data_IF_374254103723
#
_entry.id   IF_374254103723
#
_cell.length_a   1.000
_cell.length_b   1.000
_cell.length_c   1.000
_cell.angle_alpha   90.00
_cell.angle_beta   90.00
_cell.angle_gamma   90.00
#
_symmetry.space_group_name_H-M   'P 1'
#
loop_
_entity.id
_entity.type
_entity.pdbx_description
1 polymer ?
#
# COMPACT_ATOMS: atom_id res chain seq x y z
N UNK A 1 -9.91 18.26 14.10
CA UNK A 1 -8.18 18.67 14.16
C UNK A 1 -7.97 19.18 12.69
N UNK A 2 -6.86 19.69 12.62
CA UNK A 2 -6.75 20.32 10.85
C UNK A 2 -5.49 19.04 10.60
N UNK A 3 -6.18 18.39 10.13
CA UNK A 3 -5.70 17.24 9.33
C UNK A 3 -4.23 17.78 8.60
N UNK A 4 -3.18 17.13 8.62
CA UNK A 4 -1.96 16.85 7.74
C UNK A 4 -2.27 17.53 6.24
N UNK A 5 -2.03 19.02 5.57
CA UNK A 5 -2.29 18.82 4.82
C UNK A 5 -1.26 18.53 3.68
N UNK A 6 -1.26 17.55 3.19
CA UNK A 6 -0.32 16.60 2.06
C UNK A 6 -0.67 17.24 0.62
N UNK A 7 -0.04 17.81 -0.44
CA UNK A 7 -0.61 17.61 -1.66
C UNK A 7 -1.06 16.48 -1.92
N UNK A 8 -2.96 16.44 -2.30
CA UNK A 8 -3.14 15.52 -2.87
C UNK A 8 -2.84 14.93 -4.15
N UNK A 9 -2.19 15.76 -5.17
CA UNK A 9 -1.76 15.37 -6.46
C UNK A 9 -0.73 14.95 -5.96
N UNK A 10 0.09 15.56 -5.20
CA UNK A 10 1.62 14.57 -5.57
C UNK A 10 1.42 13.16 -4.76
N UNK A 11 0.82 12.74 -3.56
CA UNK A 11 0.81 11.51 -3.74
C UNK A 11 0.34 11.23 -4.63
N UNK A 12 -1.20 11.17 -5.29
CA UNK A 12 -1.50 10.93 -6.41
C UNK A 12 -0.56 10.07 -7.62
N UNK A 13 0.31 11.59 -7.96
CA UNK A 13 1.44 11.09 -8.94
C UNK A 13 2.26 10.73 -8.40
N UNK A 14 2.71 9.99 -7.09
CA UNK A 14 3.85 9.41 -6.37
C UNK A 14 2.98 8.07 -6.64
N UNK A 15 2.02 8.02 -5.92
CA UNK A 15 1.70 6.08 -6.72
C UNK A 15 1.34 5.99 -7.91
N UNK A 16 0.91 6.99 -8.73
CA UNK A 16 0.83 6.23 -10.25
C UNK A 16 2.17 5.88 -10.28
N UNK A 17 3.36 6.74 -10.55
CA UNK A 17 4.68 5.87 -10.77
C UNK A 17 5.12 4.92 -9.84
N UNK A 18 4.85 4.75 -8.95
CA UNK A 18 4.81 3.42 -8.50
C UNK A 18 4.30 1.85 -8.89
N UNK A 19 2.88 2.70 -9.53
CA UNK A 19 2.11 1.37 -10.01
C UNK A 19 3.50 1.22 -11.12
N UNK A 20 3.36 1.48 -12.22
CA UNK A 20 4.21 1.72 -13.07
C UNK A 20 5.94 0.62 -13.26
N UNK A 21 5.83 0.42 -12.25
CA UNK A 21 7.15 -0.62 -11.41
C UNK A 21 6.89 -1.34 -10.78
N UNK A 22 5.39 -1.80 -10.57
CA UNK A 22 5.03 -3.10 -10.05
C UNK A 22 5.26 -3.96 -10.94
N UNK A 23 5.84 -5.54 -10.06
CA UNK A 23 5.74 -6.54 -11.44
C UNK A 23 4.18 -7.20 -11.49
N UNK A 24 4.30 -8.06 -12.62
CA UNK A 24 2.88 -8.45 -12.59
C UNK A 24 2.90 -9.79 -12.07
N UNK A 25 1.48 -9.38 -10.84
CA UNK A 25 0.26 -9.08 -11.28
C UNK A 25 -0.18 -8.29 -10.77
N UNK A 26 0.14 -7.71 -9.93
CA UNK A 26 0.00 -6.57 -9.25
C UNK A 26 -0.43 -5.12 -10.10
N UNK A 27 0.93 -4.89 -11.03
CA UNK A 27 0.75 -4.11 -11.83
C UNK A 27 -0.39 -3.57 -12.60
N UNK A 28 -1.01 -4.85 -13.39
CA UNK A 28 -2.40 -5.32 -13.98
C UNK A 28 -3.31 -4.54 -13.22
N UNK A 29 -3.32 -5.11 -12.15
CA UNK A 29 -4.77 -5.45 -11.24
C UNK A 29 -4.93 -3.96 -10.56
N UNK A 30 -3.65 -3.69 -9.77
CA UNK A 30 -3.98 -1.59 -10.01
C UNK A 30 -3.88 -1.18 -11.06
N UNK A 31 -3.69 -1.32 -12.03
CA UNK A 31 -3.70 -0.12 -13.08
C UNK A 31 -5.22 -0.18 -13.56
N UNK A 32 -5.99 -1.38 -13.83
CA UNK A 32 -7.20 -1.39 -13.75
C UNK A 32 -8.11 -0.94 -12.74
N UNK A 33 -8.05 -0.67 -11.26
CA UNK A 33 -8.35 -0.41 -10.26
C UNK A 33 -8.39 0.84 -10.25
N UNK A 34 -7.20 1.52 -10.71
CA UNK A 34 -6.64 3.12 -10.54
C UNK A 34 -6.74 3.43 -11.74
N UNK A 35 -7.28 3.57 -12.79
CA UNK A 35 -8.29 3.92 -13.83
C UNK A 35 -9.77 4.37 -13.10
N UNK A 36 -10.35 3.38 -12.38
CA UNK A 36 -12.06 3.82 -11.83
C UNK A 36 -11.96 5.22 -10.70
N UNK A 37 -12.64 6.17 -11.20
CA UNK A 37 -11.98 7.01 -10.37
C UNK A 37 -12.35 7.10 -9.04
N UNK A 38 -13.77 6.20 -8.27
CA UNK A 38 -14.51 5.80 -7.17
C UNK A 38 -13.12 5.05 -5.96
N UNK A 39 -12.68 3.98 -7.12
CA UNK A 39 -11.37 3.42 -5.88
C UNK A 39 -10.57 4.11 -5.84
N UNK A 40 -9.70 5.06 -7.06
CA UNK A 40 -8.66 6.16 -6.92
C UNK A 40 -8.86 7.05 -6.10
N UNK A 41 -9.88 7.40 -5.69
CA UNK A 41 -10.43 8.46 -4.74
C UNK A 41 -10.05 8.25 -2.90
N UNK A 42 -11.13 6.92 -3.23
CA UNK A 42 -10.96 6.00 -1.77
C UNK A 42 -9.42 5.30 -1.35
N UNK A 43 -8.60 4.87 -2.63
CA UNK A 43 -7.46 4.92 -1.71
C UNK A 43 -6.50 5.65 -1.38
N UNK A 44 -6.58 7.29 -1.99
CA UNK A 44 -6.19 8.04 -1.80
C UNK A 44 -6.49 8.70 -0.28
N UNK A 45 -7.67 8.73 -0.19
CA UNK A 45 -8.52 9.42 1.02
C UNK A 45 -8.36 8.24 2.27
N UNK A 46 -8.51 7.16 2.22
CA UNK A 46 -8.58 6.24 2.99
C UNK A 46 -7.78 5.10 3.75
N UNK A 47 -7.01 5.18 2.40
CA UNK A 47 -5.20 4.41 2.67
C UNK A 47 -4.13 5.23 2.64
N UNK A 48 -4.25 6.09 1.61
CA UNK A 48 -2.77 6.55 1.67
C UNK A 48 -2.50 7.97 2.03
N UNK A 49 -3.44 8.67 2.30
CA UNK A 49 -3.51 9.97 3.52
C UNK A 49 -3.11 9.57 4.51
N UNK A 50 -4.12 8.45 5.16
CA UNK A 50 -3.94 8.12 6.76
C UNK A 50 -2.82 7.53 6.75
N UNK A 51 -1.70 7.06 6.07
CA UNK A 51 -0.04 6.41 6.19
C UNK A 51 0.69 7.55 6.25
N UNK A 52 0.37 8.33 4.89
CA UNK A 52 1.50 9.63 5.00
C UNK A 52 1.35 10.57 6.16
N UNK A 53 0.06 10.77 6.76
CA UNK A 53 -0.38 11.68 8.23
C UNK A 53 0.31 10.78 9.17
N UNK A 54 0.45 9.63 9.12
CA UNK A 54 0.94 8.92 10.43
C UNK A 54 2.55 8.57 10.51
N UNK A 55 3.42 8.88 9.00
CA UNK A 55 4.49 8.80 8.99
C UNK A 55 4.98 10.65 9.17
N UNK A 56 4.31 11.40 8.69
CA UNK A 56 4.24 12.62 9.23
C UNK A 56 3.93 13.40 10.69
N UNK A 57 3.51 13.05 11.11
CA UNK A 57 2.92 13.72 12.48
C UNK A 57 3.08 12.50 13.73
N UNK A 58 3.64 11.10 13.41
CA UNK A 58 3.51 9.72 14.62
C UNK A 58 5.26 10.27 15.11
N UNK A 59 5.94 11.15 14.27
CA UNK A 59 7.10 11.56 15.49
C UNK A 59 6.68 12.73 16.13
N UNK A 60 5.69 13.54 16.71
CA UNK A 60 5.54 14.65 17.16
C UNK A 60 4.54 14.03 18.33
N UNK A 61 3.65 12.90 18.07
CA UNK A 61 2.65 12.16 19.02
C UNK A 61 3.31 11.46 20.07
N UNK A 62 2.42 11.63 20.91
CA UNK A 62 2.93 10.50 22.17
C UNK A 62 1.80 8.49 21.73
N UNK A 63 2.55 7.98 22.61
CA UNK A 63 2.26 6.43 21.58
C UNK A 63 0.53 5.92 22.29
N UNK A 64 -0.13 6.74 22.89
CA UNK A 64 -1.75 6.77 22.64
C UNK A 64 -2.31 7.17 21.98
N UNK A 65 -1.69 9.06 21.52
CA UNK A 65 -2.40 9.11 20.07
C UNK A 65 -1.78 8.28 18.77
N UNK A 66 -0.79 7.75 19.05
CA UNK A 66 -0.47 6.91 17.73
C UNK A 66 -1.05 5.60 17.62
N UNK A 67 -1.44 5.19 18.66
CA UNK A 67 -1.92 3.75 18.57
C UNK A 67 -3.56 3.98 18.24
N UNK A 68 -4.56 4.79 18.90
CA UNK A 68 -5.22 5.37 18.80
C UNK A 68 -5.83 5.74 17.05
N UNK A 69 -4.84 6.32 16.35
CA UNK A 69 -4.93 6.69 14.95
C UNK A 69 -4.33 5.38 14.25
N UNK A 70 -4.26 4.86 14.63
CA UNK A 70 -3.65 3.26 14.02
C UNK A 70 -4.90 2.65 14.11
N UNK A 71 -5.57 2.56 15.51
CA UNK A 71 -6.87 1.64 15.60
C UNK A 71 -7.71 2.70 14.55
N UNK A 72 -8.05 3.59 14.20
CA UNK A 72 -8.89 3.83 13.47
C UNK A 72 -8.48 4.01 12.46
N UNK A 73 -7.45 3.71 11.66
CA UNK A 73 -6.61 3.30 10.42
C UNK A 73 -7.36 2.10 10.19
N UNK A 74 -8.20 1.55 10.78
CA UNK A 74 -9.04 -0.02 10.33
C UNK A 74 -9.40 -0.09 8.47
N UNK A 75 -8.38 -0.41 8.18
CA UNK A 75 -7.97 -0.62 6.35
C UNK A 75 -7.55 -2.14 6.20
N UNK A 76 -8.03 -2.68 5.41
CA UNK A 76 -7.56 -3.77 4.65
C UNK A 76 -6.91 -3.26 3.46
N UNK A 77 -5.43 -4.03 3.03
CA UNK A 77 -4.64 -3.90 2.14
C UNK A 77 -5.32 -4.97 1.11
N UNK A 78 -5.35 -5.29 -0.18
CA UNK A 78 -4.80 -6.21 -1.02
C UNK A 78 -3.19 -6.28 -1.28
N UNK A 79 -2.61 -7.31 -1.76
CA UNK A 79 -1.15 -7.63 -1.94
C UNK A 79 -0.45 -6.65 -2.77
N UNK A 80 -1.19 -6.21 -4.34
CA UNK A 80 -1.19 -4.69 -5.10
C UNK A 80 -0.71 -3.62 -4.12
N UNK A 81 -1.89 -3.23 -3.41
CA UNK A 81 -1.86 -1.87 -2.30
C UNK A 81 -0.62 -1.63 -1.94
N UNK A 82 -0.71 -3.21 -1.21
CA UNK A 82 0.57 -3.01 -0.20
C UNK A 82 2.22 -2.84 -0.95
N UNK A 83 2.26 -3.35 -1.71
CA UNK A 83 3.49 -3.49 -2.76
C UNK A 83 3.61 -1.56 -3.22
N UNK A 84 2.49 -0.85 -3.53
CA UNK A 84 2.56 0.36 -3.67
C UNK A 84 3.02 1.13 -2.43
N UNK A 85 2.30 1.07 -1.13
CA UNK A 85 2.75 1.72 -0.09
C UNK A 85 4.11 1.25 0.76
N UNK A 86 4.08 0.03 0.81
CA UNK A 86 5.59 -0.16 1.71
C UNK A 86 6.96 0.10 1.26
N UNK A 87 7.00 1.23 0.28
CA UNK A 87 8.13 1.58 -0.29
C UNK A 87 8.11 3.04 0.54
N UNK A 88 7.04 3.71 0.24
CA UNK A 88 6.85 4.77 1.17
C UNK A 88 6.97 4.86 2.16
N UNK A 89 6.71 3.46 3.12
CA UNK A 89 6.85 3.82 4.84
C UNK A 89 8.54 3.32 4.79
N UNK A 90 9.40 2.65 3.77
CA UNK A 90 10.64 2.33 3.94
C UNK A 90 11.44 3.46 3.43
N UNK A 91 10.95 4.59 3.50
CA UNK A 91 11.86 5.96 2.99
C UNK A 91 11.79 6.25 1.82
N UNK A 92 11.08 5.53 1.01
CA UNK A 92 11.11 6.45 -0.94
C UNK A 92 10.62 7.60 -0.87
N UNK A 93 11.38 8.00 -1.70
CA UNK A 93 11.65 9.99 -1.63
C UNK A 93 10.28 10.77 -1.62
N UNK A 94 9.14 10.40 -1.90
CA UNK A 94 7.96 11.02 -1.51
C UNK A 94 8.39 11.23 0.00
N UNK A 95 8.45 10.95 1.05
CA UNK A 95 8.48 10.42 2.34
C UNK A 95 9.42 10.80 3.60
N UNK A 96 10.71 10.04 2.34
CA UNK A 96 11.48 10.30 3.12
C UNK A 96 12.22 11.19 4.03
N UNK A 97 11.95 12.49 3.76
CA UNK A 97 12.15 13.81 4.50
C UNK A 97 11.05 14.09 6.00
N UNK A 98 10.48 13.00 5.52
CA UNK A 98 8.99 12.97 6.66
C UNK A 98 9.21 12.09 7.89
N UNK A 99 9.87 11.15 7.30
CA UNK A 99 10.12 10.11 8.28
C UNK A 99 11.37 10.70 9.12
N UNK A 100 11.94 11.13 8.83
CA UNK A 100 13.34 12.16 9.61
C UNK A 100 13.06 12.31 11.16
N UNK A 101 13.83 11.72 11.83
CA UNK A 101 12.89 11.25 13.51
C UNK A 101 11.50 10.45 13.68
N UNK A 102 10.67 9.80 12.71
CA UNK A 102 10.33 8.75 12.64
C UNK A 102 10.70 7.39 13.72
N UNK A 103 10.43 7.26 14.92
CA UNK A 103 10.56 5.84 15.89
C UNK A 103 10.66 4.82 14.59
N UNK A 104 11.78 3.67 14.52
CA UNK A 104 12.25 2.53 13.65
C UNK A 104 10.53 1.90 14.07
N UNK A 105 10.13 1.72 15.63
CA UNK A 105 9.44 0.56 16.08
C UNK A 105 7.95 0.97 15.21
N UNK A 106 7.64 2.43 15.11
CA UNK A 106 6.41 3.02 14.28
C UNK A 106 6.51 2.75 12.71
N UNK A 107 7.96 2.68 12.54
CA UNK A 107 7.99 2.78 11.04
C UNK A 107 7.49 1.17 10.84
N UNK A 108 7.95 0.31 11.46
CA UNK A 108 7.73 -1.09 11.64
C UNK A 108 6.39 -1.39 11.81
N UNK A 109 5.55 -0.90 13.02
CA UNK A 109 3.91 -1.25 13.12
C UNK A 109 3.35 -0.69 11.91
N UNK A 110 3.68 0.42 11.16
CA UNK A 110 3.23 0.67 9.99
C UNK A 110 3.44 -0.03 8.65
N UNK A 111 4.27 -0.94 8.46
CA UNK A 111 4.84 -1.90 7.83
C UNK A 111 4.33 -3.23 8.13
N UNK A 112 3.65 -3.42 9.36
CA UNK A 112 2.98 -4.64 10.14
C UNK A 112 1.61 -4.31 9.76
N UNK A 113 0.53 -3.05 9.83
CA UNK A 113 -0.36 -2.79 9.55
C UNK A 113 -0.49 -3.27 8.16
N UNK A 114 0.46 -2.66 7.09
CA UNK A 114 -0.03 -2.93 5.76
C UNK A 114 -0.09 -4.47 5.36
N UNK A 115 0.68 -5.19 6.05
CA UNK A 115 0.86 -6.69 5.81
C UNK A 115 -0.31 -7.31 6.80
N UNK A 116 -0.79 -6.94 7.95
CA UNK A 116 -1.69 -7.72 8.18
C UNK A 116 -2.86 -7.41 7.10
N UNK A 117 -2.73 -8.84 6.22
CA UNK A 117 -3.88 -9.23 5.73
C UNK A 117 -5.02 -9.28 6.08
N UNK A 118 -6.07 -9.27 5.15
CA UNK A 118 -7.62 -9.89 5.31
C UNK A 118 -7.25 -11.25 5.49
N UNK A 119 -7.10 -12.38 6.24
CA UNK A 119 -7.54 -13.46 6.17
C UNK A 119 -8.60 -14.03 5.09
N UNK A 120 -9.11 -14.05 3.54
CA UNK A 120 -9.74 -14.33 3.16
C UNK A 120 -9.04 -14.45 1.56
N UNK A 121 -9.72 -15.94 0.94
CA UNK A 121 -9.01 -15.98 0.18
C UNK A 121 -7.81 -16.06 -0.87
N UNK A 122 -7.83 -16.92 -1.05
CA UNK A 122 -6.63 -17.87 -2.10
C UNK A 122 -5.79 -17.60 -3.37
N UNK A 123 -4.65 -17.85 -3.85
CA UNK A 123 -4.04 -17.00 -4.74
C UNK A 123 -4.19 -17.73 -6.08
N UNK A 124 -4.56 -16.53 -7.07
CA UNK A 124 -4.56 -16.89 -8.76
C UNK A 124 -4.23 -18.40 -9.07
N UNK A 125 -5.26 -19.02 -9.85
CA UNK A 125 -5.03 -19.65 -10.71
C UNK A 125 -3.96 -19.10 -11.64
N UNK A 126 -2.29 -19.83 -11.49
CA UNK A 126 -1.41 -20.15 -13.01
C UNK A 126 -1.88 -20.73 -13.64
N UNK A 127 -1.88 -20.42 -14.84
CA UNK A 127 -2.04 -21.73 -16.19
C UNK A 127 -1.03 -22.83 -15.92
N UNK A 128 -1.45 -23.67 -15.40
CA UNK A 128 -0.04 -24.86 -15.25
C UNK A 128 -0.24 -25.14 -16.76
N UNK A 129 0.98 -24.72 -17.76
CA UNK A 129 0.92 -24.97 -19.27
C UNK A 129 1.04 -26.84 -19.28
N UNK A 130 0.05 -27.12 -20.48
CA UNK A 130 -0.36 -28.30 -20.84
C UNK A 130 0.73 -29.46 -21.17
N UNK A 131 1.63 -29.79 -20.23
CA UNK A 131 2.92 -30.86 -20.45
C UNK A 131 2.59 -31.25 -21.71
N UNK A 132 3.25 -31.87 -22.72
CA UNK A 132 2.99 -32.24 -23.86
C UNK A 132 2.51 -34.10 -23.75
N UNK A 133 2.04 -34.82 -24.27
CA UNK A 133 1.81 -36.19 -24.18
C UNK A 133 1.59 -36.31 -25.66
N UNK A 134 2.87 -37.01 -26.05
CA UNK A 134 2.29 -37.35 -27.57
C UNK A 134 1.68 -38.62 -26.88
N UNK A 135 0.73 -39.40 -28.41
CA UNK A 135 0.65 -40.73 -28.02
C UNK A 135 1.54 -41.77 -29.41
N UNK A 136 2.25 -42.14 -28.79
CA UNK A 136 2.80 -43.19 -29.39
C UNK A 136 1.82 -44.40 -28.98
N UNK A 137 1.52 -44.68 -30.78
CA UNK A 137 0.56 -46.26 -31.06
C UNK A 137 1.41 -47.02 -31.53
N UNK A 138 1.23 -48.36 -30.79
CA UNK A 138 1.77 -49.29 -31.55
C UNK A 138 0.54 -50.17 -32.20
#
# INVERSE_FOLDING_TARGET
>A
MKLFSFPAASLEKAIHKRVLTLPSPHREWFTERWSQKPYKKSFIENKAMPLVTLVAKGKTWDEETFAEAMAEWDVTFYDAETEVLLPLVQGDGLLQLMQKNLPPERAQALIARLKVRRDAAAPATAPTSPQAAEPTID
#
